data_IF_557959740132
#
_entry.id   IF_557959740132
#
_cell.length_a   1.000
_cell.length_b   1.000
_cell.length_c   1.000
_cell.angle_alpha   90.00
_cell.angle_beta   90.00
_cell.angle_gamma   90.00
#
_symmetry.space_group_name_H-M   'P 1'
#
loop_
_entity.id
_entity.type
_entity.pdbx_description
1 polymer ?
#
# COMPACT_ATOMS: atom_id res chain seq x y z
N UNK A 1 -4.83 -30.69 -5.94
CA UNK A 1 -3.51 -30.30 -5.52
C UNK A 1 -4.04 -28.89 -4.24
N UNK A 2 -3.50 -28.81 -3.29
CA UNK A 2 -3.16 -27.19 -3.12
C UNK A 2 -2.50 -26.91 -3.30
N UNK A 3 -2.99 -25.81 -3.77
CA UNK A 3 -1.41 -24.51 -4.23
C UNK A 3 -0.76 -23.95 -3.11
N UNK A 4 0.33 -24.62 -2.62
CA UNK A 4 0.15 -23.97 -1.16
C UNK A 4 1.37 -23.48 -1.90
N UNK A 5 1.30 -22.09 -1.67
CA UNK A 5 2.29 -20.99 -1.28
C UNK A 5 2.03 -20.21 -2.78
N UNK A 6 0.95 -20.00 -3.22
CA UNK A 6 0.70 -18.42 -4.40
C UNK A 6 0.25 -17.26 -3.54
N UNK A 7 1.69 -16.54 -3.47
CA UNK A 7 1.55 -15.59 -2.94
C UNK A 7 1.16 -14.15 -3.84
N UNK A 8 0.58 -14.87 -4.98
CA UNK A 8 -0.19 -14.13 -5.89
C UNK A 8 -1.66 -14.01 -5.76
N UNK A 9 -2.02 -14.96 -5.10
CA UNK A 9 -3.77 -15.34 -4.62
C UNK A 9 -3.50 -14.47 -3.60
N UNK A 10 -2.60 -14.27 -2.31
CA UNK A 10 -3.17 -13.39 -1.12
C UNK A 10 -2.98 -12.35 -1.33
N UNK A 11 -2.05 -11.45 -2.36
CA UNK A 11 -2.16 -10.17 -2.42
C UNK A 11 -3.31 -9.57 -3.11
N UNK A 12 -3.97 -10.54 -3.81
CA UNK A 12 -4.58 -9.77 -5.28
C UNK A 12 -5.88 -9.25 -4.47
N UNK A 13 -6.27 -9.59 -3.72
CA UNK A 13 -8.19 -9.45 -2.87
C UNK A 13 -7.19 -8.10 -2.02
N UNK A 14 -6.05 -7.30 -1.56
CA UNK A 14 -5.88 -6.28 -0.88
C UNK A 14 -5.54 -5.54 -1.74
N UNK A 15 -4.83 -5.60 -3.17
CA UNK A 15 -4.70 -4.87 -4.29
C UNK A 15 -6.11 -4.07 -4.86
N UNK A 16 -7.24 -5.49 -4.91
CA UNK A 16 -8.63 -4.72 -5.38
C UNK A 16 -8.87 -3.78 -4.98
N UNK A 17 -9.13 -3.96 -3.41
CA UNK A 17 -9.30 -2.92 -2.51
C UNK A 17 -8.93 -1.93 -2.53
N UNK A 18 -7.31 -1.92 -2.37
CA UNK A 18 -6.83 -0.54 -2.36
C UNK A 18 -7.26 0.16 -4.11
N UNK A 19 -6.95 -0.42 -4.75
CA UNK A 19 -7.31 0.11 -5.91
C UNK A 19 -9.05 0.68 -6.04
N UNK A 20 -9.79 0.05 -5.47
CA UNK A 20 -11.12 0.53 -5.02
C UNK A 20 -11.14 1.79 -4.46
N UNK A 21 -10.28 1.94 -3.47
CA UNK A 21 -9.90 2.85 -2.44
C UNK A 21 -9.63 3.79 -2.98
N UNK A 22 -8.63 3.56 -3.81
CA UNK A 22 -8.09 4.96 -4.35
C UNK A 22 -8.71 5.87 -5.33
N UNK A 23 -9.60 5.20 -6.21
CA UNK A 23 -10.69 5.25 -7.09
C UNK A 23 -11.84 5.94 -6.34
N UNK A 24 -12.65 5.44 -5.33
CA UNK A 24 -13.64 6.32 -4.30
C UNK A 24 -12.97 7.60 -3.82
N UNK A 25 -11.72 7.44 -3.14
CA UNK A 25 -11.35 8.78 -2.41
C UNK A 25 -11.49 9.58 -3.62
N UNK A 26 -11.19 9.34 -4.93
CA UNK A 26 -10.80 10.53 -5.61
C UNK A 26 -11.74 11.18 -6.19
N UNK A 27 -12.99 10.49 -6.35
CA UNK A 27 -14.27 10.78 -6.16
C UNK A 27 -14.76 11.72 -5.30
N UNK A 28 -14.53 11.12 -4.09
CA UNK A 28 -14.94 11.86 -2.86
C UNK A 28 -14.79 13.00 -3.10
N UNK A 29 -12.87 13.42 -3.21
CA UNK A 29 -12.04 14.83 -3.33
C UNK A 29 -12.86 15.58 -4.39
N UNK A 30 -12.81 15.08 -5.60
CA UNK A 30 -14.06 15.76 -6.32
C UNK A 30 -15.14 16.58 -5.60
N UNK A 31 -15.87 15.42 -5.06
CA UNK A 31 -17.00 16.08 -4.72
C UNK A 31 -17.03 16.99 -3.45
N UNK A 32 -16.11 17.13 -2.91
CA UNK A 32 -15.95 17.93 -1.76
C UNK A 32 -15.86 17.78 -0.58
N UNK A 33 -15.86 16.43 -0.69
CA UNK A 33 -16.16 15.73 0.75
C UNK A 33 -15.13 16.28 1.84
N UNK A 34 -15.59 16.40 2.99
CA UNK A 34 -14.34 16.63 4.22
C UNK A 34 -13.60 15.78 4.21
N UNK A 35 -12.38 16.77 4.67
CA UNK A 35 -10.95 15.97 4.96
C UNK A 35 -11.20 15.03 5.82
N UNK A 36 -12.19 14.69 6.90
CA UNK A 36 -11.97 13.46 7.89
C UNK A 36 -12.53 12.28 6.61
N UNK A 37 -13.06 12.41 5.95
CA UNK A 37 -13.85 11.18 5.34
C UNK A 37 -12.48 10.91 4.14
N UNK A 38 -11.80 12.16 3.49
CA UNK A 38 -10.99 11.73 2.49
C UNK A 38 -9.55 11.11 3.61
N UNK A 39 -9.61 11.23 5.42
CA UNK A 39 -8.15 10.47 5.64
C UNK A 39 -8.55 8.99 5.89
N UNK A 40 -9.91 9.02 6.28
CA UNK A 40 -10.45 7.44 6.52
C UNK A 40 -10.55 6.63 4.64
N UNK A 41 -10.76 7.33 3.98
CA UNK A 41 -10.12 6.62 2.52
C UNK A 41 -8.98 6.80 2.15
N UNK A 42 -8.23 7.09 2.66
CA UNK A 42 -6.52 7.30 3.01
C UNK A 42 -5.83 6.04 2.91
N UNK A 43 -4.51 5.66 1.92
CA UNK A 43 -3.62 4.28 1.92
C UNK A 43 -2.67 4.51 2.98
N UNK A 44 -2.80 5.05 4.26
CA UNK A 44 -2.21 5.36 5.17
C UNK A 44 -1.95 4.13 5.95
N UNK A 45 -3.73 3.51 6.53
CA UNK A 45 -4.00 2.63 7.18
C UNK A 45 -3.89 1.27 6.48
N UNK A 46 -3.89 1.14 5.09
CA UNK A 46 -3.50 -0.26 4.17
C UNK A 46 -2.28 -0.49 4.68
N UNK A 47 -1.45 0.53 5.03
CA UNK A 47 0.32 0.64 4.90
C UNK A 47 0.39 -0.45 6.60
N UNK A 48 -0.67 -0.43 7.52
CA UNK A 48 -0.40 -0.94 8.69
C UNK A 48 -1.27 -2.95 8.35
N UNK A 49 -2.23 -2.44 7.78
CA UNK A 49 -3.14 -3.79 7.88
C UNK A 49 -2.84 -4.68 7.01
N UNK A 50 -2.70 -4.36 5.45
CA UNK A 50 -1.93 -5.35 5.08
C UNK A 50 -0.94 -6.37 5.54
N UNK A 51 0.16 -5.56 5.51
CA UNK A 51 0.92 -6.58 5.98
C UNK A 51 1.25 -7.43 7.04
N UNK A 52 -0.30 -6.84 7.88
CA UNK A 52 -0.53 -7.74 9.21
C UNK A 52 -1.08 -9.07 8.36
N UNK A 53 -2.27 -9.05 7.75
CA UNK A 53 -2.72 -9.94 6.86
C UNK A 53 -1.83 -10.45 5.93
N UNK A 54 -0.98 -10.15 5.51
CA UNK A 54 0.19 -10.74 4.99
C UNK A 54 0.69 -12.27 5.78
N UNK A 55 1.32 -11.55 7.02
CA UNK A 55 1.70 -12.00 8.12
C UNK A 55 0.88 -13.40 8.29
N UNK A 56 -0.72 -12.84 8.76
CA UNK A 56 -1.21 -14.47 9.14
C UNK A 56 -1.11 -15.44 7.92
N UNK A 57 -1.59 -14.94 6.31
CA UNK A 57 -1.51 -15.96 5.54
C UNK A 57 -0.46 -16.40 5.13
N UNK A 58 0.64 -15.82 5.40
CA UNK A 58 2.16 -16.66 4.82
C UNK A 58 2.25 -17.54 5.94
N UNK A 59 1.85 -17.19 7.48
CA UNK A 59 2.34 -18.45 8.41
C UNK A 59 0.81 -19.87 8.36
N UNK A 60 -0.64 -19.29 8.03
CA UNK A 60 -1.25 -20.13 7.39
C UNK A 60 -1.01 -20.69 6.55
N UNK A 61 -0.26 -20.49 5.48
CA UNK A 61 0.08 -21.54 4.25
C UNK A 61 1.44 -21.66 4.35
N UNK A 62 2.31 -21.90 5.80
CA UNK A 62 3.46 -22.46 5.83
C UNK A 62 4.42 -22.70 4.73
N UNK A 63 4.80 -20.96 3.97
CA UNK A 63 5.51 -20.83 3.35
C UNK A 63 7.07 -21.07 3.97
N UNK A 64 7.58 -21.64 2.97
CA UNK A 64 9.74 -22.36 3.54
C UNK A 64 10.57 -20.91 4.03
N UNK A 65 10.20 -20.11 3.44
CA UNK A 65 10.94 -18.44 3.99
C UNK A 65 10.19 -17.30 4.07
N UNK A 66 9.28 -17.55 5.25
CA UNK A 66 7.79 -16.48 5.84
C UNK A 66 8.37 -14.93 5.50
N UNK A 67 9.57 -14.29 5.74
CA UNK A 67 10.13 -12.94 5.92
C UNK A 67 10.46 -12.92 4.27
N UNK A 68 10.80 -13.70 3.64
CA UNK A 68 10.96 -13.17 2.62
C UNK A 68 10.12 -13.28 1.64
N UNK A 69 8.72 -14.07 2.06
CA UNK A 69 7.55 -14.24 1.31
C UNK A 69 6.50 -13.04 2.08
N UNK A 70 7.01 -12.49 3.41
CA UNK A 70 6.43 -11.04 3.11
C UNK A 70 6.67 -9.75 2.78
N UNK A 71 8.22 -9.75 2.64
CA UNK A 71 8.67 -8.49 1.31
C UNK A 71 8.35 -8.78 0.11
N UNK A 72 8.19 -10.04 -0.09
CA UNK A 72 7.66 -10.43 -1.54
C UNK A 72 6.09 -9.61 -1.63
N UNK A 73 5.20 -9.99 -0.85
CA UNK A 73 4.32 -9.80 -1.17
C UNK A 73 3.56 -8.04 -0.85
N UNK A 74 4.66 -7.64 0.34
CA UNK A 74 4.70 -5.87 0.13
C UNK A 74 4.97 -5.36 -0.77
N UNK A 75 5.84 -5.78 -1.77
CA UNK A 75 6.46 -5.19 -2.57
C UNK A 75 5.07 -5.66 -3.87
N UNK A 76 5.01 -6.78 -4.07
CA UNK A 76 4.00 -6.64 -5.35
C UNK A 76 2.67 -6.32 -4.85
N UNK A 77 2.45 -5.58 -3.48
CA UNK A 77 1.45 -4.69 -3.32
C UNK A 77 1.38 -3.25 -3.67
N UNK A 78 2.46 -2.88 -2.68
CA UNK A 78 3.04 -1.22 -2.78
C UNK A 78 3.19 -1.04 -4.07
N UNK A 79 3.93 -1.52 -5.06
CA UNK A 79 4.29 -1.30 -6.32
C UNK A 79 3.32 -1.03 -7.10
N UNK A 80 2.44 -1.79 -7.58
CA UNK A 80 0.77 -1.04 -8.03
C UNK A 80 0.24 0.11 -7.63
N UNK A 81 0.04 -0.72 -6.74
CA UNK A 81 -0.31 0.77 -5.67
C UNK A 81 -0.37 2.29 -6.02
N UNK A 82 1.56 2.19 -5.53
CA UNK A 82 1.82 3.58 -5.69
C UNK A 82 1.76 4.18 -7.44
N UNK A 83 2.34 2.95 -7.98
CA UNK A 83 1.85 3.68 -9.23
C UNK A 83 1.07 3.91 -9.79
N UNK A 84 -0.04 3.27 -9.31
CA UNK A 84 -1.75 4.12 -9.82
C UNK A 84 -1.93 5.36 -9.09
N UNK A 85 -1.42 5.74 -8.25
CA UNK A 85 -1.48 6.69 -7.34
C UNK A 85 -0.54 7.80 -8.03
N UNK A 86 0.66 7.55 -8.15
CA UNK A 86 1.50 8.73 -9.30
C UNK A 86 0.77 8.88 -10.57
N UNK A 87 0.58 7.72 -11.41
CA UNK A 87 -0.70 7.74 -12.30
C UNK A 87 -1.53 9.14 -12.23
N UNK A 88 -2.14 9.49 -11.23
CA UNK A 88 -3.07 10.04 -10.94
C UNK A 88 -2.42 11.50 -10.67
N UNK A 89 -1.39 11.46 -10.06
CA UNK A 89 -0.96 12.91 -10.26
C UNK A 89 -0.13 13.21 -11.20
N UNK A 90 -0.01 12.36 -12.38
CA UNK A 90 0.39 13.12 -13.69
C UNK A 90 -0.69 13.52 -14.42
N UNK A 91 -1.82 12.68 -14.36
CA UNK A 91 -3.17 13.32 -14.67
C UNK A 91 -3.81 14.49 -14.20
N UNK A 92 -3.37 14.51 -13.23
CA UNK A 92 -3.69 15.86 -12.24
C UNK A 92 -3.14 17.23 -12.83
N UNK A 93 -1.77 16.74 -13.34
CA UNK A 93 -1.35 18.16 -14.14
C UNK A 93 -1.64 18.27 -15.55
N UNK A 94 -2.19 17.04 -16.08
CA UNK A 94 -2.64 17.19 -17.50
C UNK A 94 -4.16 17.86 -17.67
N UNK A 95 -4.98 17.99 -16.62
CA UNK A 95 -6.42 17.73 -16.31
C UNK A 95 -6.18 19.32 -15.54
N UNK A 96 -5.11 19.73 -15.01
CA UNK A 96 -5.36 20.70 -13.96
C UNK A 96 -6.06 20.68 -13.07
N UNK A 97 -6.09 19.84 -11.78
CA UNK A 97 -7.29 19.10 -11.21
C UNK A 97 -6.93 20.41 -10.03
N UNK A 98 -8.04 20.87 -9.46
CA UNK A 98 -8.04 21.83 -8.81
C UNK A 98 -7.87 21.31 -6.92
N UNK A 99 -7.73 19.92 -6.72
CA UNK A 99 -7.93 19.58 -5.68
C UNK A 99 -6.51 19.66 -4.87
N UNK A 100 -6.62 20.18 -3.61
CA UNK A 100 -5.81 20.30 -2.77
C UNK A 100 -4.56 19.59 -2.34
N UNK A 101 -4.88 18.32 -2.70
CA UNK A 101 -3.40 17.18 -2.44
C UNK A 101 -3.12 17.18 -3.69
N UNK A 102 -3.39 17.91 -4.91
CA UNK A 102 -2.43 17.91 -6.12
C UNK A 102 -1.62 19.63 -6.52
N UNK A 103 -2.13 20.28 -5.78
CA UNK A 103 -1.40 21.85 -5.55
C UNK A 103 -0.02 21.85 -5.87
N UNK A 104 0.71 20.89 -5.52
CA UNK A 104 2.15 20.49 -5.80
C UNK A 104 2.75 20.43 -6.90
N UNK A 105 1.39 19.78 -7.86
CA UNK A 105 1.78 19.69 -9.28
C UNK A 105 0.83 20.35 -10.27
N UNK A 106 0.62 21.09 -9.60
CA UNK A 106 -1.06 21.89 -10.62
C UNK A 106 0.09 23.62 -10.86
N UNK A 107 0.50 23.74 -9.55
CA UNK A 107 1.07 24.96 -9.43
C UNK A 107 1.77 25.80 -10.61
N UNK A 108 1.60 27.08 -10.69
CA UNK A 108 1.58 27.76 -12.45
C UNK A 108 3.53 28.15 -12.53
N UNK A 109 4.16 27.79 -11.84
CA UNK A 109 5.78 27.63 -11.64
C UNK A 109 6.21 26.09 -11.93
N UNK A 110 5.06 25.14 -11.92
CA UNK A 110 5.24 23.72 -12.37
C UNK A 110 5.75 23.40 -13.46
N UNK A 111 6.91 22.86 -13.87
CA UNK A 111 7.16 22.70 -15.74
C UNK A 111 6.45 21.60 -15.90
N UNK A 112 6.58 20.95 -17.26
CA UNK A 112 6.07 19.73 -17.31
C UNK A 112 6.74 18.85 -17.45
N UNK A 113 8.16 18.72 -17.30
CA UNK A 113 8.80 17.58 -16.54
C UNK A 113 8.61 17.54 -15.09
N UNK A 114 8.62 18.36 -14.13
CA UNK A 114 8.26 18.57 -12.46
C UNK A 114 7.34 17.90 -12.33
N UNK A 115 6.16 18.51 -13.22
CA UNK A 115 4.91 17.39 -12.63
C UNK A 115 4.47 16.34 -13.14
N UNK A 116 4.80 16.18 -14.82
CA UNK A 116 4.18 14.64 -15.35
C UNK A 116 5.32 13.51 -14.71
N UNK A 117 6.52 13.95 -14.16
CA UNK A 117 7.49 12.91 -13.58
C UNK A 117 8.57 12.99 -12.43
N UNK A 118 8.77 14.41 -12.24
CA UNK A 118 9.96 14.41 -11.14
C UNK A 118 8.82 14.14 -9.66
N UNK A 119 7.46 14.77 -9.52
CA UNK A 119 7.04 15.13 -8.12
C UNK A 119 6.21 13.14 -7.98
N UNK A 120 5.46 12.80 -9.40
CA UNK A 120 4.96 11.60 -9.20
C UNK A 120 5.90 10.29 -8.98
N UNK A 121 7.51 10.81 -9.52
CA UNK A 121 8.35 9.56 -9.19
C UNK A 121 9.27 9.94 -8.06
N UNK A 122 9.22 10.95 -7.29
CA UNK A 122 9.97 11.09 -5.80
C UNK A 122 8.98 10.10 -5.03
N UNK A 123 7.75 10.95 -4.65
CA UNK A 123 6.54 10.36 -4.20
C UNK A 123 6.46 8.71 -4.28
N UNK A 124 6.47 8.44 -5.38
CA UNK A 124 6.25 7.11 -5.45
C UNK A 124 7.46 6.20 -4.96
N UNK A 125 8.92 6.41 -5.12
CA UNK A 125 10.17 5.97 -4.35
C UNK A 125 9.73 5.92 -3.09
N UNK A 126 9.92 7.29 -2.32
CA UNK A 126 9.40 7.30 -0.94
C UNK A 126 8.73 6.81 -0.33
N UNK A 127 7.47 6.53 -0.89
CA UNK A 127 6.10 5.90 -0.53
C UNK A 127 6.72 4.35 -0.49
N UNK A 128 6.96 3.90 -1.52
CA UNK A 128 7.27 2.55 -1.34
C UNK A 128 9.15 2.31 -0.27
N UNK A 129 9.83 2.56 0.07
CA UNK A 129 10.72 2.48 0.71
C UNK A 129 9.74 3.05 2.00
N UNK A 130 9.03 3.87 2.75
CA UNK A 130 8.08 3.89 3.96
C UNK A 130 7.31 2.97 4.02
N UNK A 131 6.74 1.97 2.93
CA UNK A 131 5.78 1.10 2.97
C UNK A 131 6.61 -0.31 3.48
N UNK A 132 7.30 -0.56 2.79
CA UNK A 132 9.10 -1.33 3.18
C UNK A 132 9.06 -1.35 4.74
N UNK A 133 9.32 -0.64 5.18
CA UNK A 133 9.97 -0.13 6.40
C UNK A 133 8.75 -0.85 7.31
N UNK A 134 8.02 0.27 7.02
CA UNK A 134 6.23 0.04 7.97
C UNK A 134 5.79 -1.42 8.02
N UNK A 135 5.91 -2.19 7.09
CA UNK A 135 5.28 -3.44 6.51
C UNK A 135 6.31 -4.78 7.06
N UNK A 136 7.10 -4.66 6.90
CA UNK A 136 8.68 -5.40 7.63
C UNK A 136 8.32 -5.16 8.97
N UNK A 137 8.12 -4.31 9.59
CA UNK A 137 8.31 -3.54 11.25
C UNK A 137 6.43 -4.71 11.74
N UNK A 138 5.87 -4.13 11.20
CA UNK A 138 3.95 -4.75 11.30
C UNK A 138 4.22 -6.03 11.34
N UNK A 139 4.06 -6.47 9.62
CA UNK A 139 4.11 -7.71 8.98
C UNK A 139 5.39 -8.92 10.06
N UNK A 140 6.43 -8.57 10.78
CA UNK A 140 7.79 -9.51 11.15
C UNK A 140 7.10 -9.01 12.53
N UNK A 141 6.76 -8.35 12.94
CA UNK A 141 6.27 -8.41 14.79
C UNK A 141 4.94 -9.22 14.88
N UNK A 142 4.24 -8.88 14.05
CA UNK A 142 2.67 -10.33 14.00
C UNK A 142 3.01 -11.48 13.66
N UNK A 143 4.30 -11.94 13.03
CA UNK A 143 4.43 -13.45 12.36
C UNK A 143 5.43 -13.87 14.08
N UNK A 144 6.23 -12.84 14.10
CA UNK A 144 7.03 -13.42 15.80
C UNK A 144 6.10 -13.16 16.71
N UNK A 145 4.98 -12.71 17.01
CA UNK A 145 3.89 -12.96 18.15
C UNK A 145 2.86 -13.96 17.51
N UNK A 146 2.56 -14.55 16.61
CA UNK A 146 1.79 -15.66 16.04
C UNK A 146 2.89 -17.15 16.60
N UNK A 147 3.67 -17.15 16.24
CA UNK A 147 5.08 -18.14 16.10
C UNK A 147 4.88 -18.61 17.56
N UNK A 148 4.81 -17.38 18.60
CA UNK A 148 5.25 -17.78 20.07
C UNK A 148 3.85 -18.26 20.96
N UNK A 149 3.09 -17.92 20.31
CA UNK A 149 1.55 -18.41 20.62
C UNK A 149 1.25 -19.64 20.42
N UNK A 150 1.99 -20.04 19.25
CA UNK A 150 2.08 -21.60 18.98
C UNK A 150 2.60 -22.59 19.83
N UNK A 151 3.66 -22.40 20.30
CA UNK A 151 4.01 -22.69 21.32
C UNK A 151 3.74 -23.43 22.68
N UNK A 152 3.07 -24.91 22.92
CA UNK A 152 2.77 -25.05 24.01
C UNK A 152 3.53 -24.72 25.39
N UNK A 153 2.64 -23.91 26.28
CA UNK A 153 3.37 -24.03 27.23
C UNK A 153 4.22 -25.43 27.67
N UNK A 154 5.24 -25.69 27.85
CA UNK A 154 5.60 -27.03 28.51
C UNK A 154 5.73 -26.89 30.34
N UNK A 155 4.83 -27.35 30.39
CA UNK A 155 4.73 -27.07 32.32
C UNK A 155 5.39 -28.38 33.09
N UNK A 156 7.01 -28.28 33.07
CA UNK A 156 7.48 -28.91 33.84
C UNK A 156 6.25 -29.50 35.04
#
# INVERSE_FOLDING_TARGET
MKEKNNLFGIVKLPLLIAFAVIAIRLVLEFAGAPDAVNKIFGIAWLQIIVPVFFAFKIIENEFEKPFFALIKAILLFSVPVRLAIALTYSLAYYFKWTISRFAMVTGDNVTPLTGYFTIPASAFAFNILAALIVGIITGGLTMYFKSRAAKPKTIQ
#
